data_IF_147531910035
#
_entry.id   IF_147531910035
#
_cell.length_a   1.000
_cell.length_b   1.000
_cell.length_c   1.000
_cell.angle_alpha   90.00
_cell.angle_beta   90.00
_cell.angle_gamma   90.00
#
_symmetry.space_group_name_H-M   'P 1'
#
loop_
_entity.id
_entity.type
_entity.pdbx_description
1 polymer ?
#
# COMPACT_ATOMS: atom_id res chain seq x y z
N UNK A 1 5.00 11.90 -9.07
CA UNK A 1 6.10 12.23 -9.94
C UNK A 1 7.28 12.46 -8.66
N UNK A 2 8.30 11.52 -8.86
CA UNK A 2 9.71 11.07 -8.47
C UNK A 2 10.12 12.22 -7.53
N UNK A 3 9.84 13.33 -7.69
CA UNK A 3 10.66 14.58 -6.98
C UNK A 3 10.09 15.08 -5.89
N UNK A 4 8.10 14.50 -5.93
CA UNK A 4 7.55 15.03 -4.59
C UNK A 4 8.14 14.01 -3.54
N UNK A 5 8.83 12.97 -2.91
CA UNK A 5 9.29 12.41 -2.00
C UNK A 5 10.83 12.54 -1.48
N UNK A 6 10.55 13.13 -0.29
CA UNK A 6 11.82 13.48 0.43
C UNK A 6 11.82 12.71 1.42
N UNK A 7 13.52 12.62 1.65
CA UNK A 7 14.40 11.58 2.31
C UNK A 7 15.52 10.51 1.77
N UNK A 8 15.71 9.87 2.47
CA UNK A 8 16.69 8.57 1.71
C UNK A 8 15.83 7.51 0.92
N UNK A 9 14.54 7.46 1.14
CA UNK A 9 13.97 6.23 0.25
C UNK A 9 12.74 7.02 -0.54
N UNK A 10 12.72 6.54 -1.86
CA UNK A 10 11.80 7.08 -2.92
C UNK A 10 10.83 5.88 -3.69
N UNK A 11 9.82 5.76 -3.65
CA UNK A 11 8.89 5.08 -4.27
C UNK A 11 8.06 5.66 -5.29
N UNK A 12 7.56 4.67 -6.24
CA UNK A 12 7.03 4.93 -7.52
C UNK A 12 6.65 3.69 -7.64
N UNK A 13 4.81 3.70 -8.69
CA UNK A 13 4.77 2.12 -8.63
C UNK A 13 3.92 2.89 -10.68
N UNK A 14 3.76 2.11 -11.33
CA UNK A 14 3.23 2.41 -12.91
C UNK A 14 1.95 1.83 -12.21
N UNK A 15 0.70 2.14 -12.87
CA UNK A 15 -0.75 2.26 -12.44
C UNK A 15 -1.40 2.09 -13.64
N UNK A 16 -1.69 1.41 -14.57
CA UNK A 16 -3.13 0.55 -15.32
C UNK A 16 -4.70 1.19 -14.61
N UNK A 17 -5.12 2.01 -15.79
CA UNK A 17 -6.35 1.89 -15.58
C UNK A 17 -7.20 1.15 -16.28
N UNK A 18 -7.62 0.31 -16.24
CA UNK A 18 -8.12 -0.88 -16.55
C UNK A 18 -10.54 -1.15 -16.51
N UNK A 19 -10.77 -1.71 -17.23
CA UNK A 19 -12.43 -1.62 -16.84
C UNK A 19 -12.46 -2.97 -15.92
N UNK A 20 -13.38 -2.81 -15.10
CA UNK A 20 -14.21 -4.18 -13.92
C UNK A 20 -13.34 -5.13 -14.48
N UNK A 21 -13.63 -5.75 -15.82
CA UNK A 21 -13.10 -7.09 -16.60
C UNK A 21 -11.24 -7.44 -16.65
N UNK A 22 -11.02 -6.40 -16.42
CA UNK A 22 -9.23 -5.95 -16.93
C UNK A 22 -8.74 -6.03 -18.21
N UNK A 23 -9.84 -5.70 -18.45
CA UNK A 23 -9.77 -5.00 -20.27
C UNK A 23 -8.96 -3.45 -20.60
N UNK A 24 -8.02 -2.91 -21.24
CA UNK A 24 -7.36 -1.84 -21.62
C UNK A 24 -8.34 -1.02 -22.14
N UNK A 25 -8.03 0.71 -22.35
CA UNK A 25 -8.95 1.23 -23.07
C UNK A 25 -8.57 0.81 -24.75
N UNK A 26 -9.65 0.78 -25.18
CA UNK A 26 -9.16 0.48 -27.02
C UNK A 26 -8.61 1.43 -27.71
N UNK A 27 -8.47 1.12 -28.87
CA UNK A 27 -7.81 2.63 -29.97
C UNK A 27 -8.47 3.72 -30.17
N UNK A 28 -9.64 3.57 -29.57
CA UNK A 28 -11.04 4.73 -30.24
C UNK A 28 -10.66 5.47 -28.48
N UNK A 29 -9.61 5.47 -27.38
CA UNK A 29 -10.07 5.65 -25.94
C UNK A 29 -11.47 5.55 -25.25
N UNK A 30 -12.14 4.23 -25.78
CA UNK A 30 -13.20 3.74 -25.24
C UNK A 30 -13.01 2.82 -24.00
N UNK A 31 -13.60 2.80 -22.67
CA UNK A 31 -13.82 1.12 -22.37
C UNK A 31 -15.10 0.87 -22.01
N UNK A 32 -15.35 0.03 -22.66
CA UNK A 32 -16.35 -0.82 -22.67
C UNK A 32 -16.72 -1.59 -21.43
N UNK A 33 -17.84 -1.88 -20.86
CA UNK A 33 -18.57 -2.54 -19.60
C UNK A 33 -19.37 -3.20 -20.34
N UNK A 34 -19.93 -4.16 -19.49
CA UNK A 34 -21.19 -5.32 -20.09
C UNK A 34 -22.55 -4.79 -18.94
N UNK A 35 -21.93 -4.89 -17.93
CA UNK A 35 -22.37 -4.37 -16.72
C UNK A 35 -22.68 -3.25 -15.70
N UNK A 36 -23.92 -2.55 -14.92
CA UNK A 36 -24.06 -2.10 -14.14
C UNK A 36 -23.18 -2.30 -12.42
N UNK A 37 -23.10 -1.73 -11.63
CA UNK A 37 -23.15 -1.72 -10.16
C UNK A 37 -22.91 -0.38 -9.35
N UNK A 38 -23.65 -0.59 -8.50
CA UNK A 38 -23.93 0.36 -7.25
C UNK A 38 -22.23 0.17 -6.07
N UNK A 39 -21.99 -1.22 -6.14
CA UNK A 39 -20.85 -1.56 -4.69
C UNK A 39 -19.94 -1.98 -6.11
N UNK A 40 -19.55 -1.67 -7.05
CA UNK A 40 -18.32 -1.90 -7.83
C UNK A 40 -18.42 -0.74 -8.67
N UNK A 41 -17.27 -0.30 -8.87
CA UNK A 41 -16.44 0.62 -10.14
C UNK A 41 -16.49 0.20 -11.66
N UNK A 42 -16.88 0.89 -11.95
CA UNK A 42 -16.71 0.49 -13.47
C UNK A 42 -15.19 0.72 -14.17
N UNK A 43 -14.15 0.93 -12.96
CA UNK A 43 -12.70 0.96 -13.50
C UNK A 43 -12.09 0.22 -12.30
N UNK A 44 -10.49 -0.55 -12.55
CA UNK A 44 -10.17 -0.78 -11.59
C UNK A 44 -8.47 -0.32 -11.98
N UNK A 45 -8.09 -0.28 -10.88
CA UNK A 45 -6.20 0.24 -10.72
C UNK A 45 -5.53 -0.89 -10.70
N UNK A 46 -5.00 -1.24 -11.77
CA UNK A 46 -3.79 -2.73 -11.58
C UNK A 46 -2.54 -1.75 -11.51
N UNK A 47 -1.85 -2.39 -10.29
CA UNK A 47 -0.54 -2.28 -10.54
C UNK A 47 0.43 -3.18 -10.87
N UNK A 48 1.07 -2.47 -12.51
CA UNK A 48 2.22 -3.08 -13.24
C UNK A 48 3.38 -3.36 -12.50
N UNK A 49 3.86 -2.39 -11.63
CA UNK A 49 5.34 -2.33 -11.54
C UNK A 49 5.52 -1.73 -10.04
N UNK A 50 6.18 -1.80 -8.93
CA UNK A 50 6.34 -0.84 -8.16
C UNK A 50 7.96 -0.72 -7.60
N UNK A 51 8.11 0.02 -7.56
CA UNK A 51 10.20 0.43 -7.55
C UNK A 51 10.37 1.37 -6.62
N UNK A 52 11.50 1.07 -5.45
CA UNK A 52 11.77 1.53 -3.83
C UNK A 52 13.62 1.64 -4.42
N UNK A 53 13.80 2.57 -4.42
CA UNK A 53 15.01 3.00 -4.20
C UNK A 53 15.59 3.86 -2.94
N UNK A 54 16.46 3.04 -1.83
CA UNK A 54 16.64 3.19 -0.84
C UNK A 54 18.43 3.56 -1.02
N UNK A 55 18.86 4.41 -0.37
CA UNK A 55 19.84 5.20 0.06
C UNK A 55 21.03 4.28 0.96
N UNK A 56 21.67 3.76 0.20
CA UNK A 56 22.88 2.96 0.79
C UNK A 56 23.24 3.04 2.47
N UNK A 57 23.49 4.45 2.42
CA UNK A 57 23.88 4.89 4.08
C UNK A 57 22.51 4.63 5.42
N UNK A 58 21.69 4.68 4.53
CA UNK A 58 20.30 4.84 5.38
C UNK A 58 20.16 3.42 6.05
N UNK A 59 20.32 2.42 5.15
CA UNK A 59 20.62 1.21 5.59
C UNK A 59 21.36 0.45 7.09
N UNK A 60 22.24 1.72 7.10
CA UNK A 60 23.35 0.84 8.40
C UNK A 60 22.59 0.95 9.72
N UNK A 61 22.61 -0.06 10.20
CA UNK A 61 21.67 -0.23 11.45
C UNK A 61 20.28 -0.55 11.54
N UNK A 62 20.17 -1.03 10.91
CA UNK A 62 18.76 -1.96 10.08
C UNK A 62 19.04 -3.18 9.78
N UNK A 63 18.00 -4.06 9.85
CA UNK A 63 18.15 -5.52 9.97
C UNK A 63 17.09 -5.81 8.50
N UNK A 64 17.86 -6.62 8.13
CA UNK A 64 17.31 -7.14 6.88
C UNK A 64 15.48 -7.61 6.63
N UNK A 65 15.45 -8.26 8.12
CA UNK A 65 13.72 -8.10 8.47
C UNK A 65 13.05 -6.59 8.15
N UNK A 66 13.62 -5.64 8.71
CA UNK A 66 13.13 -4.39 8.85
C UNK A 66 13.10 -3.93 7.36
N UNK A 67 13.56 -4.20 6.80
CA UNK A 67 14.05 -3.80 5.34
C UNK A 67 13.32 -4.22 4.41
N UNK A 68 13.21 -5.62 4.68
CA UNK A 68 11.92 -6.42 3.79
C UNK A 68 10.48 -6.06 3.92
N UNK A 69 10.46 -5.85 5.07
CA UNK A 69 9.25 -5.49 5.74
C UNK A 69 8.64 -3.79 5.46
N UNK A 70 9.26 -2.98 5.32
CA UNK A 70 9.26 -1.78 4.98
C UNK A 70 9.01 -1.74 3.20
N UNK A 71 9.50 -2.35 2.73
CA UNK A 71 9.92 -2.57 1.23
C UNK A 71 8.42 -2.95 0.81
N UNK A 72 8.12 -3.96 1.64
CA UNK A 72 7.02 -4.86 1.40
C UNK A 72 5.82 -3.70 1.23
N UNK A 73 5.67 -2.94 2.21
CA UNK A 73 4.70 -1.92 2.46
C UNK A 73 4.85 -0.56 1.56
N UNK A 74 6.00 -0.42 1.27
CA UNK A 74 5.91 0.34 0.07
C UNK A 74 5.31 -0.05 -1.33
N UNK A 75 6.12 -1.10 -1.81
CA UNK A 75 5.42 -1.92 -2.75
C UNK A 75 4.19 -2.25 -3.21
N UNK A 76 3.56 -3.08 -1.77
CA UNK A 76 2.29 -3.76 -2.18
C UNK A 76 1.50 -2.48 -1.98
N UNK A 77 1.14 -1.73 -0.47
CA UNK A 77 0.32 -0.99 0.20
C UNK A 77 0.26 0.46 -0.85
N UNK A 78 1.58 1.03 -1.44
CA UNK A 78 1.80 2.00 -2.38
C UNK A 78 1.66 3.30 -1.16
N UNK A 79 1.54 2.90 -0.09
CA UNK A 79 1.40 4.57 0.75
C UNK A 79 2.77 4.62 0.90
N UNK A 80 1.98 6.22 1.31
CA UNK A 80 3.88 7.41 1.01
C UNK A 80 3.49 7.42 2.81
N UNK A 81 5.09 7.14 3.08
CA UNK A 81 4.86 7.81 4.75
C UNK A 81 4.84 8.67 4.91
N UNK A 82 4.79 10.15 4.23
CA UNK A 82 3.87 11.45 4.95
C UNK A 82 2.77 11.08 4.99
N UNK A 83 1.72 9.91 4.98
CA UNK A 83 1.09 9.82 5.05
C UNK A 83 0.41 8.71 6.22
N UNK A 84 1.45 8.04 6.27
CA UNK A 84 0.63 7.20 7.56
C UNK A 84 1.39 8.18 9.04
N UNK A 85 0.51 8.56 9.87
CA UNK A 85 0.94 9.01 11.19
C UNK A 85 0.67 8.34 11.95
N UNK A 86 1.72 7.69 12.67
CA UNK A 86 2.26 6.69 14.18
C UNK A 86 3.35 6.00 14.20
N UNK A 87 3.73 5.90 14.82
CA UNK A 87 5.07 5.40 15.55
C UNK A 87 4.76 3.71 15.57
N UNK A 88 3.36 3.42 14.82
CA UNK A 88 2.94 1.90 15.19
C UNK A 88 3.00 1.32 13.86
N UNK A 89 4.05 1.77 12.87
CA UNK A 89 4.00 1.47 11.62
C UNK A 89 6.17 0.69 11.53
N UNK A 90 6.11 -0.01 10.58
CA UNK A 90 7.40 -0.23 9.97
C UNK A 90 7.47 0.82 8.65
N UNK A 91 6.38 1.60 8.60
CA UNK A 91 7.00 2.72 7.55
C UNK A 91 7.58 3.80 8.63
N UNK A 92 7.30 3.45 9.67
CA UNK A 92 8.05 4.59 10.52
C UNK A 92 9.68 4.65 9.98
N UNK A 93 10.52 3.91 9.69
CA UNK A 93 11.40 2.77 9.81
C UNK A 93 12.89 4.08 9.05
N UNK A 94 12.35 4.92 8.72
CA UNK A 94 13.20 5.88 7.99
C UNK A 94 12.94 7.09 8.39
N UNK A 95 12.16 7.33 9.14
CA UNK A 95 11.54 8.57 9.67
C UNK A 95 12.86 9.26 10.24
N UNK A 96 13.02 10.64 10.20
CA UNK A 96 14.06 11.35 11.05
C UNK A 96 13.60 11.59 12.26
N UNK A 97 15.01 11.33 13.21
CA UNK A 97 14.13 11.43 14.50
C UNK A 97 13.43 10.02 15.67
N UNK A 98 13.67 8.89 14.67
CA UNK A 98 12.84 8.08 15.39
C UNK A 98 13.98 6.69 15.90
N UNK A 99 13.89 6.92 17.35
CA UNK A 99 14.73 6.21 18.18
C UNK A 99 14.33 4.82 18.94
N UNK A 100 13.26 4.66 18.53
CA UNK A 100 12.83 3.03 18.41
C UNK A 100 11.75 3.10 17.50
N UNK A 101 12.30 1.96 16.01
CA UNK A 101 11.31 1.74 15.06
C UNK A 101 11.06 -0.37 15.25
N UNK A 102 9.81 -0.44 15.09
CA UNK A 102 9.09 -1.62 15.12
C UNK A 102 10.28 -2.42 14.42
N UNK A 103 10.47 -4.00 15.21
CA UNK A 103 11.77 -4.84 14.87
C UNK A 103 10.92 -5.52 13.30
N UNK A 104 9.90 -5.65 12.79
CA UNK A 104 9.26 -6.13 12.17
C UNK A 104 7.63 -5.18 11.66
N UNK A 105 7.27 -5.97 10.38
CA UNK A 105 5.73 -5.40 10.06
C UNK A 105 5.04 -5.58 11.86
N UNK A 106 4.07 -4.31 11.97
CA UNK A 106 3.40 -4.61 13.30
C UNK A 106 2.00 -5.20 13.00
N UNK A 107 1.14 -5.04 13.60
CA UNK A 107 -0.30 -5.80 13.63
C UNK A 107 -1.08 -4.96 13.13
N UNK A 108 -0.66 -3.33 12.86
CA UNK A 108 -1.51 -2.59 11.96
C UNK A 108 -0.55 -2.95 10.51
N UNK A 109 0.30 -2.89 10.23
CA UNK A 109 0.81 -3.33 9.00
C UNK A 109 0.21 -4.65 7.81
N UNK A 110 0.11 -5.67 8.95
CA UNK A 110 -0.12 -7.06 8.33
C UNK A 110 -2.01 -6.86 8.18
N UNK A 111 -2.21 -5.99 8.92
CA UNK A 111 -4.22 -5.61 9.02
C UNK A 111 -4.35 -4.81 8.11
N UNK A 112 -3.54 -3.77 7.26
CA UNK A 112 -4.00 -3.53 6.24
C UNK A 112 -3.57 -3.99 5.03
N UNK A 113 -2.64 -4.80 4.78
CA UNK A 113 -1.95 -5.39 3.55
C UNK A 113 -2.92 -6.74 3.51
N UNK A 114 -3.54 -7.52 4.78
CA UNK A 114 -4.76 -8.29 4.55
C UNK A 114 -5.92 -7.73 4.06
N UNK A 115 -6.33 -6.15 4.59
CA UNK A 115 -7.47 -5.94 4.57
C UNK A 115 -7.35 -5.35 3.33
N UNK A 116 -6.45 -5.18 2.32
CA UNK A 116 -6.11 -4.34 1.09
C UNK A 116 -6.30 -5.27 -0.15
N UNK A 117 -5.97 -6.61 0.42
CA UNK A 117 -5.75 -7.70 -0.62
C UNK A 117 -7.03 -8.78 -0.63
N UNK A 118 -7.63 -8.55 0.62
CA UNK A 118 -8.72 -9.25 0.68
C UNK A 118 -9.69 -8.61 -0.26
N UNK A 119 -9.81 -6.95 -0.17
CA UNK A 119 -10.89 -6.13 -1.13
C UNK A 119 -11.05 -7.13 -2.92
N UNK A 120 -12.15 -7.09 -3.33
CA UNK A 120 -12.00 -7.09 -4.93
C UNK A 120 -11.74 -5.78 -5.87
N UNK A 121 -10.91 -5.74 -6.46
CA UNK A 121 -9.98 -4.65 -7.52
C UNK A 121 -10.48 -3.42 -7.33
N UNK A 122 -12.18 -3.72 -7.91
CA UNK A 122 -12.92 -2.61 -8.58
C UNK A 122 -14.11 -2.04 -7.26
N UNK A 123 -13.95 -3.05 -6.24
CA UNK A 123 -14.68 -2.54 -5.10
C UNK A 123 -14.63 -0.87 -4.92
N UNK A 124 -16.02 -0.44 -4.71
CA UNK A 124 -16.19 1.20 -4.23
C UNK A 124 -15.03 1.86 -3.04
N UNK A 125 -14.45 2.77 -2.84
CA UNK A 125 -13.81 3.23 -2.08
C UNK A 125 -13.49 3.12 -0.45
N UNK A 126 -15.41 3.28 -0.39
CA UNK A 126 -15.88 3.29 0.84
C UNK A 126 -16.14 1.68 1.66
N UNK A 127 -16.80 1.11 0.99
CA UNK A 127 -16.49 -0.84 1.32
C UNK A 127 -15.04 -0.63 1.67
N UNK A 128 -14.01 -0.75 0.46
CA UNK A 128 -12.41 -0.84 0.30
C UNK A 128 -12.21 -0.81 1.88
N UNK A 129 -12.21 0.73 2.45
CA UNK A 129 -11.85 1.35 3.58
C UNK A 129 -12.25 1.00 4.69
N UNK A 130 -13.62 0.16 4.38
CA UNK A 130 -14.30 -0.43 5.88
C UNK A 130 -14.10 -2.02 5.95
N UNK A 131 -13.41 -2.59 4.84
CA UNK A 131 -12.74 -4.14 5.09
C UNK A 131 -11.58 -3.79 5.62
N UNK A 132 -10.28 -2.74 5.45
CA UNK A 132 -9.13 -2.52 5.91
C UNK A 132 -9.06 -2.21 7.10
N UNK A 133 -10.19 -1.49 7.74
CA UNK A 133 -10.43 -0.59 8.97
C UNK A 133 -10.74 -2.34 10.11
N UNK A 134 -11.83 -3.06 9.37
CA UNK A 134 -12.30 -4.11 10.61
C UNK A 134 -10.70 -5.05 10.47
N UNK A 135 -9.97 -5.33 9.38
CA UNK A 135 -8.82 -6.42 8.71
C UNK A 135 -7.84 -5.54 10.40
N UNK A 136 -7.27 -4.36 10.48
CA UNK A 136 -6.62 -4.04 10.97
C UNK A 136 -6.99 -4.32 12.68
N UNK A 137 -8.32 -3.66 13.26
CA UNK A 137 -9.04 -4.37 14.20
C UNK A 137 -8.67 -5.47 14.92
N UNK A 138 -8.82 -6.61 13.87
CA UNK A 138 -9.16 -7.63 13.97
C UNK A 138 -7.31 -8.40 14.19
N UNK A 139 -7.10 -7.87 13.26
CA UNK A 139 -5.19 -8.24 13.89
C UNK A 139 -4.53 -7.92 14.88
N UNK A 140 -5.25 -6.23 15.45
CA UNK A 140 -4.47 -5.99 16.70
C UNK A 140 -5.19 -6.66 18.04
N UNK A 141 -6.55 -7.33 17.90
CA UNK A 141 -6.78 -7.77 18.95
C UNK A 141 -6.11 -9.21 18.44
N UNK A 142 -5.93 -10.10 17.65
CA UNK A 142 -5.13 -11.22 17.68
C UNK A 142 -3.59 -11.21 18.28
N UNK A 143 -2.68 -10.18 18.14
CA UNK A 143 -1.94 -9.23 18.74
C UNK A 143 -1.58 -8.90 20.30
N UNK A 144 -2.61 -9.12 20.52
CA UNK A 144 -3.09 -8.46 22.19
C UNK A 144 -3.11 -9.95 22.78
N UNK A 145 -3.29 -11.38 22.28
CA UNK A 145 -3.57 -12.46 22.68
C UNK A 145 -2.72 -12.91 23.15
#
# INVERSE_FOLDING_TARGET
MIVKERGPVRAWSNIEVKNADGESIDAGGILRRTTASNIMSATRRDVIASIVLVQRSALFGKTVRQIGDYLAMRTLAGVRPERATGKDTILALFNEGVTSSPSEMTAFDRGYLKGLYSAQANQVASSMRATIVQTIFKEQHRAAK
#
